data_IF_760588875189
#
_entry.id   IF_760588875189
#
_cell.length_a   1.000
_cell.length_b   1.000
_cell.length_c   1.000
_cell.angle_alpha   90.00
_cell.angle_beta   90.00
_cell.angle_gamma   90.00
#
_symmetry.space_group_name_H-M   'P 1'
#
loop_
_entity.id
_entity.type
_entity.pdbx_description
1 polymer ?
#
# COMPACT_ATOMS: atom_id res chain seq x y z
N UNK A 1 15.26 11.24 -17.73
CA UNK A 1 15.72 11.04 -17.03
C UNK A 1 14.55 10.76 -16.33
N UNK A 2 14.67 10.07 -15.75
CA UNK A 2 13.71 9.64 -15.18
C UNK A 2 13.89 9.47 -14.23
N UNK A 3 13.83 9.47 -13.93
CA UNK A 3 13.82 9.59 -13.36
C UNK A 3 13.19 8.85 -11.93
N UNK A 4 13.37 9.24 -12.10
CA UNK A 4 13.11 8.76 -10.64
C UNK A 4 12.08 7.89 -10.31
N UNK A 5 11.83 6.45 -11.28
CA UNK A 5 11.39 5.63 -10.65
C UNK A 5 11.22 5.03 -9.13
N UNK A 6 11.18 5.59 -8.12
CA UNK A 6 11.38 4.82 -7.09
C UNK A 6 10.72 4.10 -6.22
N UNK A 7 9.44 3.38 -7.03
CA UNK A 7 8.61 2.27 -7.18
C UNK A 7 7.47 2.73 -6.11
N UNK A 8 7.17 0.91 -5.96
CA UNK A 8 6.03 1.27 -5.10
C UNK A 8 5.76 0.47 -3.90
N UNK A 9 5.76 0.83 -2.67
CA UNK A 9 5.88 -0.29 -1.53
C UNK A 9 4.24 -1.05 -1.63
N UNK A 10 3.88 -0.89 -2.54
CA UNK A 10 2.50 -1.61 -1.91
C UNK A 10 1.66 -1.87 -3.61
N UNK A 11 1.92 -2.88 -3.77
CA UNK A 11 1.40 -3.16 -5.26
C UNK A 11 0.87 -4.88 -5.30
N UNK A 12 -0.58 -4.43 -5.63
CA UNK A 12 -1.83 -5.03 -5.52
C UNK A 12 -2.88 -5.14 -6.77
N UNK A 13 -2.54 -6.22 -7.52
CA UNK A 13 -3.66 -6.18 -8.35
C UNK A 13 -3.96 -7.72 -9.01
N UNK A 14 -5.18 -7.91 -9.47
CA UNK A 14 -5.95 -8.43 -10.18
C UNK A 14 -4.81 -9.15 -11.14
N UNK A 15 -4.77 -10.59 -11.43
CA UNK A 15 -4.07 -11.13 -12.63
C UNK A 15 -4.90 -10.24 -13.83
N UNK A 16 -4.09 -10.61 -14.98
CA UNK A 16 -3.78 -9.53 -16.45
C UNK A 16 -5.00 -10.76 -16.78
N UNK A 17 -5.95 -10.11 -17.79
CA UNK A 17 -7.60 -10.33 -17.97
C UNK A 17 -8.18 -10.57 -16.95
N UNK A 18 -8.45 -10.34 -16.47
CA UNK A 18 -9.50 -10.64 -14.86
C UNK A 18 -10.26 -8.76 -14.88
N UNK A 19 -10.54 -8.28 -13.36
CA UNK A 19 -11.41 -7.47 -13.78
C UNK A 19 -10.77 -6.33 -13.59
N UNK A 20 -8.88 -5.85 -13.43
CA UNK A 20 -8.15 -4.68 -13.74
C UNK A 20 -7.88 -4.12 -12.49
N UNK A 21 -8.27 -4.67 -11.41
CA UNK A 21 -8.41 -4.04 -10.05
C UNK A 21 -7.02 -3.70 -9.36
N UNK A 22 -6.78 -2.86 -9.08
CA UNK A 22 -5.42 -2.34 -8.59
C UNK A 22 -5.57 -1.58 -7.32
N UNK A 23 -4.36 -1.89 -6.37
CA UNK A 23 -4.33 -0.91 -5.14
C UNK A 23 -2.96 -0.74 -4.77
N UNK A 24 -2.22 0.31 -5.16
CA UNK A 24 -0.81 0.42 -5.22
C UNK A 24 -0.08 1.69 -4.33
N UNK A 25 0.70 2.02 -3.68
CA UNK A 25 1.46 2.86 -3.06
C UNK A 25 2.45 2.68 -3.54
N UNK A 26 2.28 3.96 -4.06
CA UNK A 26 4.13 4.99 -4.96
C UNK A 26 4.73 5.66 -4.06
N UNK A 27 5.88 5.57 -4.21
CA UNK A 27 6.31 6.77 -3.84
C UNK A 27 7.13 7.74 -4.79
N UNK A 28 6.62 9.07 -3.96
CA UNK A 28 6.80 10.37 -5.19
C UNK A 28 7.98 10.73 -4.84
N UNK A 29 8.41 10.59 -3.78
CA UNK A 29 9.88 11.68 -3.20
C UNK A 29 10.56 11.05 -2.46
N UNK A 30 11.45 10.83 -2.36
CA UNK A 30 12.54 10.33 -1.47
C UNK A 30 12.64 11.35 -0.06
N UNK A 31 13.24 11.03 1.02
CA UNK A 31 13.03 11.90 2.34
C UNK A 31 13.78 12.56 2.31
N UNK A 32 13.69 14.10 2.41
CA UNK A 32 14.49 15.19 2.79
C UNK A 32 16.09 15.25 2.73
N UNK A 33 17.34 15.47 2.72
CA UNK A 33 18.57 15.38 3.57
C UNK A 33 18.27 15.19 5.30
N UNK A 34 18.77 14.39 5.53
CA UNK A 34 18.34 14.38 7.27
C UNK A 34 16.67 14.77 7.69
N UNK A 35 16.04 13.87 6.62
CA UNK A 35 14.23 13.61 7.00
C UNK A 35 14.02 12.88 6.79
N UNK A 36 13.16 11.94 7.55
CA UNK A 36 12.59 11.22 8.20
C UNK A 36 10.94 10.87 7.26
N UNK A 37 10.44 12.03 6.48
CA UNK A 37 9.37 11.14 5.71
C UNK A 37 9.22 11.17 4.23
N UNK A 38 8.52 9.76 3.91
CA UNK A 38 8.37 9.70 2.53
C UNK A 38 7.68 9.82 2.26
N UNK A 39 7.35 10.88 0.86
CA UNK A 39 6.48 11.54 0.16
C UNK A 39 5.28 10.20 -0.50
N UNK A 40 4.61 9.49 -0.05
CA UNK A 40 3.77 8.94 -0.99
C UNK A 40 2.49 9.03 -1.68
N UNK A 41 1.58 8.04 -2.10
CA UNK A 41 0.42 8.37 -2.83
C UNK A 41 -0.14 6.73 -3.00
N UNK A 42 -1.55 6.64 -2.10
CA UNK A 42 -2.13 5.54 -2.51
C UNK A 42 -2.97 5.41 -4.30
N UNK A 43 -2.54 4.92 -4.73
CA UNK A 43 -3.37 5.25 -6.13
C UNK A 43 -4.70 3.52 -5.64
N UNK A 44 -6.01 3.62 -6.73
CA UNK A 44 -7.20 2.97 -6.61
C UNK A 44 -7.77 3.37 -8.09
N UNK A 45 -7.08 1.88 -8.75
CA UNK A 45 -8.10 1.79 -10.00
C UNK A 45 -9.18 0.27 -10.28
N UNK A 46 -10.23 0.80 -10.63
CA UNK A 46 -11.19 -0.45 -11.01
C UNK A 46 -12.03 0.27 -12.10
N UNK A 47 -12.53 -0.50 -12.78
CA UNK A 47 -13.51 -0.27 -14.15
C UNK A 47 -13.94 1.06 -14.24
N UNK A 48 -14.44 1.32 -12.67
CA UNK A 48 -15.79 2.83 -12.50
C UNK A 48 -14.69 3.59 -12.10
N UNK A 49 -13.81 3.46 -10.70
CA UNK A 49 -13.52 4.30 -9.64
C UNK A 49 -11.46 4.50 -9.93
N UNK A 50 -10.99 5.47 -9.82
CA UNK A 50 -9.64 5.49 -9.93
C UNK A 50 -9.87 6.98 -9.06
N UNK A 51 -8.61 6.84 -8.13
CA UNK A 51 -8.34 7.83 -6.95
C UNK A 51 -6.70 7.96 -6.37
N UNK A 52 -6.74 8.56 -6.05
CA UNK A 52 -5.38 8.90 -5.37
C UNK A 52 -5.57 9.54 -3.89
N UNK A 53 -4.70 9.32 -2.94
CA UNK A 53 -5.05 9.74 -1.69
C UNK A 53 -3.40 10.10 -1.44
N UNK A 54 -2.92 11.25 -0.90
CA UNK A 54 -1.56 11.60 -0.66
C UNK A 54 -1.51 11.06 1.12
N UNK A 55 -0.15 10.53 1.08
CA UNK A 55 0.19 9.84 2.54
C UNK A 55 1.55 10.30 2.79
N UNK A 56 1.60 10.21 3.97
CA UNK A 56 3.40 10.37 4.11
C UNK A 56 3.89 9.62 5.24
N UNK A 57 4.49 8.64 4.98
CA UNK A 57 5.33 7.33 5.40
C UNK A 57 6.85 7.58 6.47
N UNK A 58 7.04 7.40 7.59
CA UNK A 58 7.95 6.87 8.29
C UNK A 58 8.54 5.98 8.62
N UNK A 59 9.87 6.05 8.43
CA UNK A 59 10.68 4.16 8.93
C UNK A 59 9.63 3.28 9.83
N UNK A 60 9.11 4.22 11.05
CA UNK A 60 8.06 3.31 11.99
C UNK A 60 7.03 2.65 11.37
N UNK A 61 6.63 3.46 9.97
CA UNK A 61 5.52 3.28 9.59
C UNK A 61 5.77 1.82 8.61
N UNK A 62 7.18 1.90 7.95
CA UNK A 62 7.37 0.88 7.36
C UNK A 62 7.42 -0.36 8.46
N UNK A 63 8.02 -0.32 9.63
CA UNK A 63 8.17 -1.69 10.94
C UNK A 63 6.86 -1.96 10.52
N UNK A 64 5.69 -1.03 10.69
CA UNK A 64 4.68 -1.65 11.13
C UNK A 64 4.27 -2.40 9.76
N UNK A 65 4.38 -1.91 8.61
CA UNK A 65 4.25 -2.34 7.77
C UNK A 65 4.85 -3.98 7.61
N UNK A 66 5.64 -4.37 8.12
CA UNK A 66 6.56 -5.25 8.18
C UNK A 66 5.34 -6.39 9.37
N UNK A 67 5.26 -5.66 10.05
CA UNK A 67 4.21 -6.98 10.90
C UNK A 67 3.11 -6.97 10.37
N UNK A 68 2.20 -5.86 9.63
CA UNK A 68 1.31 -6.49 8.84
C UNK A 68 1.29 -7.41 8.22
N UNK A 69 2.56 -7.38 7.32
CA UNK A 69 2.28 -8.61 6.16
C UNK A 69 3.07 -10.03 6.95
N UNK A 70 3.47 -9.61 8.05
CA UNK A 70 3.47 -11.24 8.79
C UNK A 70 2.53 -11.77 9.30
N UNK A 71 1.46 -10.67 9.69
CA UNK A 71 0.05 -10.90 10.10
C UNK A 71 -1.08 -11.42 9.01
N UNK A 72 -0.15 -11.02 7.44
CA UNK A 72 -0.92 -11.39 6.30
C UNK A 72 -0.70 -12.87 6.15
N UNK A 73 0.19 -13.09 6.21
CA UNK A 73 1.07 -14.57 6.25
C UNK A 73 0.13 -15.50 7.03
N UNK A 74 0.23 -15.28 7.90
CA UNK A 74 -1.24 -15.88 8.81
C UNK A 74 -2.30 -15.38 8.69
N UNK A 75 -2.59 -14.94 7.67
CA UNK A 75 -3.87 -15.22 7.25
C UNK A 75 -4.91 -14.79 8.03
N UNK A 76 -4.32 -13.32 8.64
CA UNK A 76 -5.41 -12.62 9.35
C UNK A 76 -5.51 -11.18 8.92
N UNK A 77 -6.69 -10.47 9.93
CA UNK A 77 -6.87 -9.14 9.04
C UNK A 77 -5.75 -7.94 9.60
N UNK A 78 -5.78 -6.99 9.09
CA UNK A 78 -4.47 -5.98 9.05
C UNK A 78 -5.13 -4.60 9.04
N UNK A 79 -5.36 -3.75 9.98
CA UNK A 79 -5.50 -2.40 10.01
C UNK A 79 -3.70 -1.64 9.96
N UNK A 80 -3.66 -0.77 9.02
CA UNK A 80 -2.55 0.36 8.95
C UNK A 80 -2.49 1.85 8.70
N UNK A 81 -1.91 2.32 9.47
CA UNK A 81 -1.77 3.34 9.27
C UNK A 81 -3.27 4.23 10.19
N UNK A 82 -3.56 3.34 11.68
CA UNK A 82 -4.41 3.65 12.13
C UNK A 82 -4.63 4.62 13.21
N UNK A 83 -3.83 5.90 13.33
CA UNK A 83 -3.85 6.95 13.81
C UNK A 83 -4.48 7.98 13.76
N UNK A 84 -5.76 8.28 12.90
CA UNK A 84 -6.92 8.89 12.30
C UNK A 84 -5.91 10.35 11.79
N UNK A 85 -5.07 10.65 11.39
CA UNK A 85 -4.35 11.70 11.36
C UNK A 85 -3.89 11.64 9.88
N UNK A 86 -4.04 10.45 8.83
CA UNK A 86 -3.27 9.89 7.82
C UNK A 86 -4.89 8.94 7.17
N UNK A 87 -4.37 8.62 6.34
CA UNK A 87 -5.09 7.96 5.15
C UNK A 87 -4.71 6.12 5.60
N UNK A 88 -6.24 5.59 6.13
CA UNK A 88 -5.75 4.20 6.71
C UNK A 88 -6.06 3.52 6.01
N UNK A 89 -5.15 2.38 5.86
CA UNK A 89 -5.54 1.01 4.60
C UNK A 89 -5.61 -0.16 5.37
N UNK A 90 -6.77 -0.86 5.06
CA UNK A 90 -6.71 -2.32 5.54
C UNK A 90 -7.35 -3.53 5.06
N UNK A 91 -6.41 -4.33 4.72
CA UNK A 91 -6.63 -5.92 4.15
C UNK A 91 -7.26 -6.40 4.90
N UNK A 92 -8.02 -7.66 4.63
CA UNK A 92 -9.19 -8.50 5.26
C UNK A 92 -9.04 -9.41 3.89
N UNK A 93 -8.72 -10.74 4.71
CA UNK A 93 -8.14 -12.11 4.03
C UNK A 93 -9.83 -12.68 3.58
N UNK A 94 -10.33 -12.85 2.38
CA UNK A 94 -11.66 -13.30 2.11
C UNK A 94 -11.45 -15.00 1.74
N UNK A 95 -12.59 -15.45 2.01
CA UNK A 95 -12.52 -16.85 1.48
C UNK A 95 -13.36 -17.10 0.07
N UNK A 96 -12.37 -17.92 -0.85
CA UNK A 96 -11.42 -18.59 -0.89
C UNK A 96 -10.11 -18.30 -1.60
N UNK A 97 -9.13 -17.77 -1.15
CA UNK A 97 -7.65 -16.89 -1.06
C UNK A 97 -7.78 -15.48 -2.42
N UNK A 98 -9.03 -14.74 -1.77
CA UNK A 98 -9.15 -12.89 -2.27
C UNK A 98 -8.78 -12.41 -0.86
N UNK A 99 -8.83 -11.10 -1.41
CA UNK A 99 -8.46 -10.27 -0.16
C UNK A 99 -9.67 -8.88 -0.27
N UNK A 100 -9.84 -8.42 0.50
CA UNK A 100 -10.48 -7.11 0.74
C UNK A 100 -9.51 -6.14 1.00
N UNK A 101 -9.52 -4.89 -0.02
CA UNK A 101 -8.94 -4.31 0.28
C UNK A 101 -9.43 -2.47 0.69
N UNK A 102 -9.42 -1.45 1.66
CA UNK A 102 -10.05 -0.57 2.08
C UNK A 102 -8.86 0.58 1.76
N UNK A 103 -9.22 1.46 1.19
CA UNK A 103 -8.60 2.60 1.48
C UNK A 103 -9.62 3.82 2.03
N UNK A 104 -9.36 4.46 3.27
CA UNK A 104 -9.79 5.61 3.83
C UNK A 104 -9.73 6.75 4.43
N UNK A 105 -9.83 7.75 3.58
CA UNK A 105 -9.41 9.55 3.39
C UNK A 105 -9.90 9.71 4.84
N UNK A 106 -9.42 9.17 6.42
CA UNK A 106 -10.20 10.06 7.35
C UNK A 106 -10.26 11.59 7.59
N UNK A 107 -8.68 12.20 7.08
CA UNK A 107 -8.05 13.55 8.10
C UNK A 107 -9.05 14.24 6.36
N UNK A 108 -9.87 14.19 5.16
CA UNK A 108 -10.23 14.92 4.29
C UNK A 108 -11.90 14.52 4.07
N UNK A 109 -11.95 13.81 3.10
CA UNK A 109 -13.12 13.49 2.43
C UNK A 109 -13.72 12.66 3.02
N UNK A 110 -13.33 11.93 3.78
CA UNK A 110 -14.45 10.67 4.99
C UNK A 110 -14.32 9.58 3.31
N UNK A 111 -13.85 10.00 2.58
CA UNK A 111 -14.16 8.92 1.35
C UNK A 111 -13.52 7.47 1.64
N UNK A 112 -13.98 6.15 1.44
CA UNK A 112 -13.87 4.98 1.67
C UNK A 112 -14.20 4.21 0.41
N UNK A 113 -12.93 3.59 -0.13
CA UNK A 113 -12.71 2.66 -1.55
C UNK A 113 -12.39 1.19 -1.12
N UNK A 114 -13.28 0.32 -1.17
CA UNK A 114 -13.36 -0.95 -0.76
C UNK A 114 -13.17 -1.75 -2.04
N UNK A 115 -11.48 -2.51 -2.59
CA UNK A 115 -12.06 -3.23 -3.54
C UNK A 115 -11.27 -4.61 -3.02
N UNK A 116 -12.53 -6.05 -3.85
CA UNK A 116 -12.02 -7.27 -4.13
C UNK A 116 -10.75 -7.47 -4.84
N UNK A 117 -9.69 -8.17 -4.16
CA UNK A 117 -8.53 -8.36 -5.08
C UNK A 117 -8.15 -10.08 -5.14
N UNK A 118 -7.66 -10.40 -5.76
CA UNK A 118 -7.33 -12.19 -5.88
C UNK A 118 -5.95 -12.15 -6.28
N UNK A 119 -4.89 -11.56 -5.47
CA UNK A 119 -3.85 -11.54 -5.77
C UNK A 119 -3.17 -12.63 -6.34
N UNK A 120 -1.60 -12.44 -7.22
CA UNK A 120 -1.37 -14.18 -7.58
C UNK A 120 -0.72 -14.67 -6.10
N UNK A 121 0.00 -16.36 -6.41
CA UNK A 121 0.66 -16.53 -4.85
C UNK A 121 1.74 -16.17 -5.21
N UNK A 122 2.70 -15.50 -3.51
CA UNK A 122 3.50 -15.22 -3.78
C UNK A 122 3.48 -13.72 -3.68
N UNK A 123 2.31 -13.47 -3.50
CA UNK A 123 1.95 -11.43 -3.59
C UNK A 123 2.83 -10.93 -2.43
N UNK A 124 2.76 -11.45 -0.81
CA UNK A 124 2.89 -11.31 0.31
C UNK A 124 4.84 -11.15 0.08
N UNK A 125 5.34 -11.95 -0.11
CA UNK A 125 6.78 -12.18 -0.66
C UNK A 125 7.01 -10.99 -1.12
N UNK A 126 6.11 -10.82 -2.66
CA UNK A 126 6.30 -9.63 -3.38
C UNK A 126 6.55 -8.27 -2.54
N UNK A 127 5.90 -7.89 -1.79
CA UNK A 127 5.25 -6.93 -1.02
C UNK A 127 6.46 -6.86 -0.26
N UNK A 128 6.85 -7.61 0.51
CA UNK A 128 8.28 -7.99 1.38
C UNK A 128 9.37 -7.15 0.46
N UNK A 129 9.70 -7.98 -0.60
CA UNK A 129 10.59 -7.58 -1.48
C UNK A 129 10.69 -5.86 -1.78
N UNK A 130 9.57 -5.37 -1.90
CA UNK A 130 9.48 -4.06 -2.44
C UNK A 130 9.69 -3.14 -1.25
N UNK A 131 9.30 -3.61 0.34
CA UNK A 131 9.83 -3.18 1.22
C UNK A 131 10.74 -2.90 1.57
N UNK A 132 11.54 -3.36 1.64
CA UNK A 132 13.43 -3.72 1.69
C UNK A 132 13.60 -2.70 0.59
N UNK A 133 13.07 -2.76 -0.45
CA UNK A 133 13.67 -1.55 -1.47
C UNK A 133 13.22 -0.13 -0.99
N UNK A 134 12.09 0.24 -0.49
CA UNK A 134 11.66 1.35 -0.23
C UNK A 134 12.90 1.58 0.82
N UNK A 135 12.72 0.67 2.32
CA UNK A 135 13.70 0.98 3.15
C UNK A 135 14.84 1.66 3.21
N UNK A 136 15.61 1.42 1.70
CA UNK A 136 16.71 1.88 1.27
C UNK A 136 16.60 3.26 0.84
N UNK A 137 15.46 3.91 0.45
CA UNK A 137 15.28 5.06 0.23
C UNK A 137 15.77 6.14 1.65
N UNK A 138 15.73 5.50 2.65
CA UNK A 138 15.50 6.28 4.45
C UNK A 138 17.40 6.23 4.73
N UNK A 139 17.96 5.36 4.06
CA UNK A 139 19.38 5.25 4.00
C UNK A 139 20.61 5.98 3.15
N UNK A 140 20.12 6.22 2.50
CA UNK A 140 20.80 6.99 1.84
C UNK A 140 21.36 8.30 1.88
#
# INVERSE_FOLDING_TARGET
VVEDDLGELIYLADPPGTSGHVVSLRVLARPAPGGDVLDCEFVVETETVKGSFPVYLTSDDLDDWEEALGALAGNRFVSWLNSGRTVQFKIKPVSPGGIAVSVHDGPSSQVTVSVPLFPATGWIDDQRARLEKVRRLFSG
#
